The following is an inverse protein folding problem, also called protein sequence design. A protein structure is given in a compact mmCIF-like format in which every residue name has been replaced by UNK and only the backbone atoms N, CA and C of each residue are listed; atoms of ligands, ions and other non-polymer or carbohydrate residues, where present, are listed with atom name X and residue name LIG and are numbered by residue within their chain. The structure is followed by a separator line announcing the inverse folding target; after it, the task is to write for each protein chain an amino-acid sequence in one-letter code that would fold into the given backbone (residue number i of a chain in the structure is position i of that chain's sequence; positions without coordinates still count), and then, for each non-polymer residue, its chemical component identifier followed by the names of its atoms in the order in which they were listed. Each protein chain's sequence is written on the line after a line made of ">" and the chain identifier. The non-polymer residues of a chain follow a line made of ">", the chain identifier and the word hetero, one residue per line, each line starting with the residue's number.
data_IF_760195148223
#
_entry.id   IF_760195148223
#
_cell.length_a   1.000
_cell.length_b   1.000
_cell.length_c   1.000
_cell.angle_alpha   90.00
_cell.angle_beta   90.00
_cell.angle_gamma   90.00
#
_symmetry.space_group_name_H-M   'P 1'
#
loop_
_entity.id
_entity.type
_entity.pdbx_description
1 polymer ?
#
# COMPACT_ATOMS: atom_id res chain seq x y z
N UNK A 1 20.69 -10.84 21.58
CA UNK A 1 20.27 -11.29 20.05
C UNK A 1 19.08 -12.49 21.09
N UNK A 2 18.12 -12.37 20.49
CA UNK A 2 16.89 -13.64 21.05
C UNK A 2 16.43 -13.93 20.40
N UNK A 3 15.30 -15.76 19.92
CA UNK A 3 14.94 -15.94 19.16
C UNK A 3 13.20 -15.90 19.03
N UNK A 4 12.94 -15.50 17.88
CA UNK A 4 11.17 -15.34 17.78
C UNK A 4 10.97 -16.22 16.51
N UNK A 5 9.53 -16.38 17.18
CA UNK A 5 8.74 -17.86 16.43
C UNK A 5 8.01 -17.42 15.82
N UNK A 6 8.12 -17.42 14.16
CA UNK A 6 7.32 -16.78 12.94
C UNK A 6 6.88 -17.80 11.77
N UNK A 7 5.56 -17.77 11.31
CA UNK A 7 4.96 -18.29 10.38
C UNK A 7 5.08 -17.71 9.19
N UNK A 8 5.00 -18.42 7.94
CA UNK A 8 5.39 -18.06 6.54
C UNK A 8 3.69 -17.67 6.42
N UNK A 9 3.37 -16.57 5.67
CA UNK A 9 2.07 -16.73 5.41
C UNK A 9 1.20 -17.11 4.10
N UNK A 10 2.22 -17.62 3.76
CA UNK A 10 2.11 -18.27 2.58
C UNK A 10 1.90 -19.83 2.73
N UNK A 11 2.68 -20.41 3.34
CA UNK A 11 2.99 -21.64 3.17
C UNK A 11 2.65 -22.60 4.62
N UNK A 12 2.59 -21.39 5.56
CA UNK A 12 2.47 -21.74 7.06
C UNK A 12 3.17 -22.38 7.81
N UNK A 13 4.37 -22.83 7.02
CA UNK A 13 5.45 -23.01 7.87
C UNK A 13 5.61 -22.07 8.91
N UNK A 14 6.21 -23.04 9.82
CA UNK A 14 6.45 -21.88 11.35
C UNK A 14 8.18 -22.55 11.26
N UNK A 15 8.74 -21.06 11.79
CA UNK A 15 10.84 -20.84 11.70
C UNK A 15 10.46 -20.30 12.81
N UNK A 16 12.21 -19.95 13.54
CA UNK A 16 12.73 -19.31 14.22
C UNK A 16 13.67 -18.37 13.73
N UNK A 17 13.61 -16.99 13.85
CA UNK A 17 14.63 -16.28 13.21
C UNK A 17 15.03 -15.51 14.68
N UNK A 18 16.63 -14.74 14.56
CA UNK A 18 17.37 -14.39 15.77
C UNK A 18 17.03 -13.08 15.53
N UNK A 19 16.90 -11.98 16.33
CA UNK A 19 16.91 -10.97 16.45
C UNK A 19 17.81 -10.07 17.18
N UNK A 20 17.59 -8.86 16.83
CA UNK A 20 18.39 -7.58 18.56
C UNK A 20 17.38 -7.29 19.14
N UNK A 21 17.07 -7.84 20.38
CA UNK A 21 16.36 -7.44 20.89
C UNK A 21 16.06 -5.81 21.23
N UNK A 22 17.58 -5.31 21.77
CA UNK A 22 17.72 -3.83 22.10
C UNK A 22 17.16 -2.77 21.09
N UNK A 23 16.99 -3.51 19.46
CA UNK A 23 16.42 -2.65 18.60
C UNK A 23 15.26 -2.92 18.44
N UNK A 24 14.84 -3.74 19.03
CA UNK A 24 13.22 -3.78 18.74
C UNK A 24 12.28 -3.27 20.29
N UNK A 25 13.14 -3.46 21.39
CA UNK A 25 12.78 -2.90 22.60
C UNK A 25 12.68 -1.41 22.63
N UNK A 26 13.73 -0.46 22.05
CA UNK A 26 14.10 0.67 21.85
C UNK A 26 13.57 1.33 21.08
N UNK A 27 12.28 0.34 19.60
CA UNK A 27 11.61 1.11 18.80
C UNK A 27 10.65 1.79 19.57
N UNK A 28 10.30 3.06 19.18
CA UNK A 28 9.21 3.80 19.46
C UNK A 28 8.10 3.47 18.81
N UNK A 29 8.13 2.65 17.99
CA UNK A 29 6.65 2.57 17.11
C UNK A 29 5.76 1.28 18.28
N UNK A 30 6.27 0.80 18.95
CA UNK A 30 6.21 -0.81 19.82
C UNK A 30 6.34 -2.22 18.67
N UNK A 31 6.14 -2.13 17.45
CA UNK A 31 6.12 -2.72 16.11
C UNK A 31 7.43 -2.54 15.38
N UNK A 32 8.60 -3.49 14.85
CA UNK A 32 9.53 -3.54 14.28
C UNK A 32 9.50 -4.51 13.53
N UNK A 33 9.52 -3.98 12.00
CA UNK A 33 9.77 -4.93 10.63
C UNK A 33 10.94 -5.70 10.62
N UNK A 34 10.77 -6.84 10.42
CA UNK A 34 12.26 -7.32 9.84
C UNK A 34 11.81 -8.52 8.67
N UNK A 35 12.52 -8.29 7.74
CA UNK A 35 12.92 -9.25 7.00
C UNK A 35 13.22 -10.47 6.37
N UNK A 36 12.45 -11.37 6.35
CA UNK A 36 12.47 -13.19 6.59
C UNK A 36 12.88 -13.02 5.36
N UNK A 37 14.41 -13.70 4.97
CA UNK A 37 15.06 -14.07 3.30
C UNK A 37 14.44 -15.34 3.05
N UNK A 38 14.66 -15.99 2.02
CA UNK A 38 14.77 -16.67 1.30
C UNK A 38 15.25 -17.84 1.83
N UNK A 39 15.19 -18.80 2.11
CA UNK A 39 16.00 -20.44 2.95
C UNK A 39 15.98 -20.17 4.20
N UNK A 40 15.58 -19.36 5.19
CA UNK A 40 15.73 -18.80 6.59
C UNK A 40 14.47 -19.84 7.07
N UNK A 41 13.44 -19.84 6.60
CA UNK A 41 12.32 -20.56 6.91
C UNK A 41 11.69 -21.72 5.86
N UNK A 42 11.31 -21.12 4.76
CA UNK A 42 11.10 -21.63 3.30
C UNK A 42 11.44 -20.74 2.42
N UNK A 43 11.04 -21.70 1.41
CA UNK A 43 11.44 -21.25 0.02
C UNK A 43 10.40 -19.47 -0.43
N UNK A 44 10.09 -18.86 0.80
CA UNK A 44 9.25 -17.68 0.21
C UNK A 44 10.16 -16.52 1.12
N UNK A 45 9.97 -15.42 0.72
CA UNK A 45 10.32 -14.09 1.56
C UNK A 45 9.36 -13.34 1.79
N UNK A 46 9.37 -12.97 3.16
CA UNK A 46 8.48 -12.04 3.53
C UNK A 46 8.84 -11.22 4.43
N UNK A 47 8.05 -10.09 5.21
CA UNK A 47 7.90 -9.18 6.50
C UNK A 47 7.70 -9.93 7.63
N UNK A 48 8.26 -9.73 8.51
CA UNK A 48 7.24 -9.68 9.35
C UNK A 48 7.77 -9.15 10.96
N UNK A 49 6.46 -8.58 11.23
CA UNK A 49 6.47 -7.78 12.06
C UNK A 49 5.84 -7.91 13.70
N UNK A 50 7.01 -7.39 14.87
CA UNK A 50 7.47 -8.07 15.89
C UNK A 50 7.48 -6.81 16.94
N UNK A 51 6.55 -6.91 18.11
CA UNK A 51 6.85 -6.19 18.78
C UNK A 51 7.18 -6.16 20.07
N UNK A 52 7.29 -5.24 21.06
CA UNK A 52 8.05 -4.60 22.27
C UNK A 52 8.34 -5.97 23.30
N UNK A 53 7.08 -6.88 23.21
CA UNK A 53 7.17 -8.08 23.66
C UNK A 53 7.46 -9.43 23.46
N UNK A 54 8.43 -9.14 22.31
CA UNK A 54 9.08 -10.22 21.18
C UNK A 54 7.54 -11.16 20.69
N UNK A 55 6.52 -10.59 20.59
CA UNK A 55 5.15 -11.48 19.84
C UNK A 55 5.14 -10.75 18.16
N UNK A 56 5.33 -11.97 17.44
CA UNK A 56 4.95 -11.33 15.65
C UNK A 56 3.55 -11.22 15.87
N UNK A 57 2.78 -9.99 15.70
CA UNK A 57 1.86 -8.94 15.11
C UNK A 57 1.05 -9.67 14.04
N UNK A 58 1.95 -9.20 13.08
CA UNK A 58 1.57 -9.67 11.44
C UNK A 58 2.71 -10.12 10.59
N UNK A 59 2.73 -10.96 9.47
CA UNK A 59 3.44 -11.18 8.40
C UNK A 59 2.92 -11.06 7.03
N UNK A 60 3.74 -10.28 5.95
CA UNK A 60 3.50 -9.69 4.85
C UNK A 60 4.41 -10.19 3.68
N UNK A 61 3.80 -10.67 3.16
CA UNK A 61 4.43 -11.10 1.82
C UNK A 61 4.42 -9.83 0.86
N UNK A 62 5.68 -9.00 0.42
CA UNK A 62 5.67 -8.09 -0.42
C UNK A 62 6.60 -8.91 -1.55
N UNK A 63 6.58 -8.30 -2.95
CA UNK A 63 7.76 -8.90 -3.65
C UNK A 63 8.51 -7.88 -3.69
N UNK A 64 9.88 -7.93 -3.07
CA UNK A 64 11.25 -7.58 -2.78
C UNK A 64 11.61 -6.73 -4.16
N UNK A 65 11.13 -6.83 -5.46
CA UNK A 65 11.64 -6.78 -6.32
C UNK A 65 10.74 -6.01 -7.04
N UNK A 66 9.99 -4.72 -6.51
CA UNK A 66 9.27 -3.67 -6.94
C UNK A 66 10.34 -2.94 -6.43
N UNK A 67 10.43 -1.81 -6.64
CA UNK A 67 11.12 -0.82 -6.67
C UNK A 67 10.28 0.78 -6.88
N UNK A 68 9.86 1.80 -6.13
CA UNK A 68 9.23 2.16 -5.59
C UNK A 68 10.14 3.75 -6.37
N UNK A 69 9.43 4.75 -7.56
CA UNK A 69 10.00 5.74 -8.30
C UNK A 69 10.39 6.94 -7.42
N UNK A 70 12.03 7.36 -7.60
CA UNK A 70 12.15 8.26 -6.48
C UNK A 70 12.28 9.62 -6.50
N UNK A 71 11.10 10.33 -6.42
CA UNK A 71 11.06 11.38 -7.07
C UNK A 71 11.05 12.88 -6.02
N UNK A 72 12.25 13.67 -6.86
CA UNK A 72 12.48 14.59 -5.76
C UNK A 72 11.59 15.31 -5.85
N UNK A 73 10.50 15.20 -4.27
CA UNK A 73 9.83 16.03 -4.37
C UNK A 73 10.26 17.67 -3.79
N UNK A 74 9.96 18.75 -4.49
CA UNK A 74 9.75 19.76 -3.91
C UNK A 74 9.41 19.55 -2.37
N UNK A 75 9.74 20.30 -1.16
CA UNK A 75 9.91 20.16 -0.13
C UNK A 75 7.93 20.48 0.08
N UNK A 76 7.66 19.86 0.22
CA UNK A 76 5.94 20.10 0.32
C UNK A 76 5.71 20.24 2.00
N UNK A 77 5.42 22.27 1.97
CA UNK A 77 5.05 22.46 3.21
C UNK A 77 4.51 21.74 3.93
N UNK A 78 5.23 21.55 5.19
CA UNK A 78 4.49 20.40 6.11
C UNK A 78 3.22 21.04 7.22
N UNK A 79 1.65 20.79 6.26
CA UNK A 79 0.54 21.37 6.81
C UNK A 79 1.15 21.41 8.04
N UNK A 80 1.03 22.74 8.73
CA UNK A 80 1.33 24.16 9.63
C UNK A 80 0.94 23.42 10.74
N UNK A 81 1.94 22.58 11.46
CA UNK A 81 1.40 21.70 12.37
C UNK A 81 -0.11 21.70 13.17
N UNK A 82 -1.40 20.90 12.12
CA UNK A 82 -1.94 21.23 12.84
C UNK A 82 -2.76 20.06 13.33
N UNK A 83 -3.46 20.79 14.74
CA UNK A 83 -4.07 20.07 15.78
C UNK A 83 -4.71 18.43 15.17
N UNK A 84 -4.88 18.02 13.48
CA UNK A 84 -5.76 17.18 13.13
C UNK A 84 -4.46 15.72 12.88
N UNK A 85 -3.19 16.46 13.20
CA UNK A 85 -2.12 15.34 12.49
C UNK A 85 -1.88 14.71 14.07
N UNK A 86 -1.78 15.25 15.40
CA UNK A 86 -1.70 14.61 16.92
C UNK A 86 -2.62 13.65 16.99
N UNK A 87 -4.17 13.92 16.40
CA UNK A 87 -4.96 12.75 16.68
C UNK A 87 -4.98 11.82 15.75
N UNK A 88 -3.97 11.58 14.83
CA UNK A 88 -3.99 10.02 13.76
C UNK A 88 -3.45 9.00 14.38
N UNK A 89 -2.44 9.38 15.59
CA UNK A 89 -1.85 8.38 16.81
C UNK A 89 -1.58 7.40 15.84
N UNK A 90 -0.05 7.19 14.50
CA UNK A 90 0.03 6.37 13.66
C UNK A 90 0.58 4.97 14.37
N UNK A 91 0.75 5.13 15.77
CA UNK A 91 2.03 4.08 16.39
C UNK A 91 0.10 3.52 16.88
N UNK A 92 -0.75 3.86 17.06
CA UNK A 92 -1.81 2.70 17.79
C UNK A 92 -2.57 2.49 16.48
N UNK A 93 -2.79 2.57 15.21
CA UNK A 93 -2.75 2.39 13.94
C UNK A 93 -2.25 1.08 13.69
N UNK A 94 -0.64 1.68 13.73
CA UNK A 94 -0.01 0.04 13.07
C UNK A 94 0.50 -0.68 14.67
N UNK A 95 -0.35 -1.14 15.23
CA UNK A 95 -0.38 -2.16 16.32
C UNK A 95 -1.48 -2.97 16.27
N UNK A 96 -2.29 -2.03 15.58
CA UNK A 96 -3.63 -2.54 15.59
C UNK A 96 -4.73 -3.44 14.26
N UNK A 97 -3.85 -2.56 13.42
CA UNK A 97 -3.78 -2.75 11.86
C UNK A 97 -2.91 -4.10 11.00
N UNK A 98 -3.19 -4.88 10.19
CA UNK A 98 -2.56 -5.33 9.39
C UNK A 98 -1.66 -4.69 8.28
N UNK A 99 -0.82 -5.10 7.57
CA UNK A 99 -0.12 -4.51 6.70
C UNK A 99 -0.49 -5.34 5.24
N UNK A 100 -1.84 -6.19 5.16
CA UNK A 100 -2.83 -6.56 4.46
C UNK A 100 -3.93 -5.56 4.12
N UNK A 101 -4.27 -5.36 5.39
CA UNK A 101 -5.77 -4.56 5.32
C UNK A 101 -5.14 -2.73 5.09
N UNK A 102 -4.35 -2.23 4.96
CA UNK A 102 -3.78 -0.93 4.82
C UNK A 102 -3.26 -1.23 2.81
N UNK A 103 -3.03 -2.35 2.59
CA UNK A 103 -2.85 -2.28 1.60
C UNK A 103 -4.29 -2.69 0.36
N UNK A 104 -5.05 -3.53 0.72
CA UNK A 104 -6.34 -3.47 0.27
C UNK A 104 -7.13 -2.25 0.39
N UNK A 105 -7.17 -1.24 1.72
CA UNK A 105 -7.77 0.13 1.82
C UNK A 105 -7.49 1.24 0.56
N UNK A 106 -5.80 1.01 0.17
CA UNK A 106 -5.29 1.70 -0.82
C UNK A 106 -5.70 1.33 -2.13
N UNK A 107 -5.75 0.06 -2.21
CA UNK A 107 -6.16 -0.55 -3.49
C UNK A 107 -7.88 -0.07 -4.15
N UNK A 108 -8.73 -0.18 -2.92
CA UNK A 108 -9.60 0.25 -2.91
C UNK A 108 -10.17 1.47 -3.38
N UNK A 109 -9.33 2.36 -2.65
CA UNK A 109 -9.07 4.12 -2.97
C UNK A 109 -8.81 4.13 -5.13
N UNK A 110 -6.97 3.88 -5.08
CA UNK A 110 -7.00 3.67 -6.55
C UNK A 110 -7.52 2.91 -7.64
N UNK A 111 -8.49 1.71 -7.11
CA UNK A 111 -9.60 1.50 -8.00
C UNK A 111 -11.40 2.25 -7.68
N UNK A 112 -10.94 3.77 -7.41
CA UNK A 112 -12.07 4.08 -6.89
C UNK A 112 -13.51 3.19 -5.96
N UNK A 113 -13.33 2.21 -5.74
CA UNK A 113 -14.69 1.82 -4.98
C UNK A 113 -14.81 2.22 -3.18
N UNK A 114 -16.28 2.13 -3.14
CA UNK A 114 -16.57 2.70 -1.60
C UNK A 114 -16.00 0.64 -0.63
N UNK A 115 -15.67 1.44 0.34
CA UNK A 115 -14.89 0.36 1.37
C UNK A 115 -15.13 0.57 3.05
N UNK A 116 -15.84 -0.80 2.84
CA UNK A 116 -15.99 -0.73 4.83
C UNK A 116 -14.97 -1.33 5.66
N UNK A 117 -14.26 -0.95 6.06
CA UNK A 117 -13.71 -1.56 7.22
C UNK A 117 -14.29 -2.02 8.50
N UNK A 118 -14.18 -3.40 8.86
CA UNK A 118 -14.60 -3.95 10.10
C UNK A 118 -13.42 -4.29 10.78
N UNK A 119 -13.56 -3.55 12.14
CA UNK A 119 -13.33 -3.05 13.55
C UNK A 119 -13.61 -3.49 14.51
N UNK A 120 -13.74 -4.10 15.35
CA UNK A 120 -13.87 -4.37 16.95
C UNK A 120 -13.39 -3.17 17.80
N UNK A 121 -12.61 -2.48 17.49
CA UNK A 121 -12.06 -1.57 19.02
C UNK A 121 -12.51 0.08 18.22
N UNK A 122 -12.97 0.36 18.42
CA UNK A 122 -13.80 2.20 18.24
C UNK A 122 -12.98 2.59 18.50
N UNK A 123 -12.07 2.63 20.12
CA UNK A 123 -11.00 3.55 19.80
C UNK A 123 -10.14 3.97 18.63
N UNK A 124 -10.12 3.12 17.70
CA UNK A 124 -9.40 3.18 16.59
C UNK A 124 -10.40 4.04 15.40
N UNK A 125 -10.87 4.15 15.37
CA UNK A 125 -11.93 4.74 14.60
C UNK A 125 -11.41 6.04 13.97
N UNK A 126 -11.60 7.34 14.78
CA UNK A 126 -10.86 8.59 14.44
C UNK A 126 -9.13 8.55 13.97
N UNK A 127 -8.84 7.44 14.50
CA UNK A 127 -7.55 7.80 13.78
C UNK A 127 -7.30 7.19 12.50
N UNK A 128 -8.41 6.62 12.73
CA UNK A 128 -7.97 5.38 10.92
C UNK A 128 -8.27 6.71 9.97
N UNK A 129 -9.48 7.26 10.37
CA UNK A 129 -10.32 8.24 9.36
C UNK A 129 -9.44 9.71 9.40
N UNK A 130 -8.92 10.01 10.40
CA UNK A 130 -7.74 11.01 10.41
C UNK A 130 -6.82 10.91 9.84
N UNK A 131 -5.97 9.72 9.44
CA UNK A 131 -5.30 8.82 8.65
C UNK A 131 -5.27 8.93 7.33
N UNK A 132 -6.76 8.19 6.49
CA UNK A 132 -7.24 8.39 5.62
C UNK A 132 -7.14 9.96 5.09
N UNK A 133 -7.84 11.20 6.03
CA UNK A 133 -8.04 12.59 5.72
C UNK A 133 -6.46 13.27 4.86
N UNK A 134 -5.62 12.98 6.28
CA UNK A 134 -4.22 13.10 5.82
C UNK A 134 -3.34 12.99 4.48
N UNK A 135 -3.56 11.05 4.35
CA UNK A 135 -2.67 10.73 3.08
C UNK A 135 -3.26 11.11 2.00
N UNK A 136 -4.62 11.12 1.87
CA UNK A 136 -5.67 11.28 0.65
C UNK A 136 -5.83 12.99 0.56
N UNK A 137 -5.24 13.36 1.08
CA UNK A 137 -5.24 15.15 1.08
C UNK A 137 -5.26 15.20 -0.31
N UNK A 138 -5.73 16.54 -0.83
CA UNK A 138 -5.74 16.82 -2.29
C UNK A 138 -5.27 15.80 -3.46
N UNK A 139 -5.40 14.68 -3.35
CA UNK A 139 -5.28 13.71 -4.27
C UNK A 139 -6.48 13.15 -4.49
N UNK A 140 -6.56 11.68 -3.91
CA UNK A 140 -7.47 11.03 -4.00
C UNK A 140 -8.53 11.39 -3.40
N UNK A 141 -10.34 11.46 -4.06
CA UNK A 141 -11.12 11.16 -3.17
C UNK A 141 -11.75 9.76 -2.88
N UNK A 142 -12.03 9.69 -1.31
CA UNK A 142 -12.63 8.30 -1.17
C UNK A 142 -13.81 7.89 -0.58
N UNK A 143 -14.59 6.78 -0.51
CA UNK A 143 -15.61 6.39 0.03
C UNK A 143 -15.44 5.55 1.29
N UNK A 144 -14.81 5.73 2.74
CA UNK A 144 -14.61 5.13 3.60
C UNK A 144 -15.41 5.01 4.78
N UNK A 145 -15.67 4.12 5.02
CA UNK A 145 -16.29 3.79 6.25
C UNK A 145 -16.08 2.54 7.10
N UNK A 146 -15.73 2.79 8.52
CA UNK A 146 -15.58 1.80 9.74
C UNK A 146 -16.68 1.50 10.51
N UNK A 147 -17.16 0.31 11.02
CA UNK A 147 -17.93 -0.08 11.72
C UNK A 147 -17.41 -1.49 12.44
N UNK A 148 -18.30 -2.06 13.48
CA UNK A 148 -17.35 -2.95 14.15
C UNK A 148 -18.81 -4.06 13.50
N UNK A 149 -18.74 -5.44 13.84
CA UNK A 149 -19.80 -6.22 12.69
C UNK A 149 -21.53 -6.39 13.32
N UNK A 150 -21.08 -6.05 14.42
CA UNK A 150 -22.60 -6.05 15.16
C UNK A 150 -23.72 -5.10 14.24
N UNK A 151 -23.01 -3.83 13.97
CA UNK A 151 -23.62 -2.81 13.41
C UNK A 151 -23.61 -2.77 11.45
N UNK A 152 -22.94 -3.63 10.99
CA UNK A 152 -22.81 -4.37 9.47
C UNK A 152 -23.68 -4.99 9.95
N UNK A 153 -23.84 -5.71 10.46
CA UNK A 153 -25.13 -7.37 10.09
C UNK A 153 -26.66 -6.40 10.62
N UNK A 154 -26.86 -5.20 11.33
CA UNK A 154 -27.82 -4.31 11.29
C UNK A 154 -28.13 -3.55 9.81
N UNK A 155 -27.37 -2.89 9.47
CA UNK A 155 -27.20 -2.42 8.14
C UNK A 155 -26.66 -2.77 6.54
N UNK A 156 -26.51 -4.36 6.59
CA UNK A 156 -25.46 -5.19 5.73
C UNK A 156 -26.18 -4.19 4.35
N UNK A 157 -27.60 -4.34 3.88
CA UNK A 157 -28.27 -3.74 2.64
C UNK A 157 -27.76 -2.34 2.49
N UNK A 158 -27.35 -1.45 3.33
CA UNK A 158 -26.62 -0.42 3.08
C UNK A 158 -24.62 -0.31 2.29
N UNK A 159 -24.10 -1.77 2.25
CA UNK A 159 -22.84 -1.76 2.53
C UNK A 159 -22.74 -2.72 1.11
N UNK A 160 -24.16 -2.87 0.48
CA UNK A 160 -24.08 -3.94 -0.80
C UNK A 160 -23.01 -3.95 -1.89
N UNK A 161 -23.10 -2.68 -2.01
CA UNK A 161 -21.44 -2.17 -3.22
C UNK A 161 -20.52 -1.63 -2.37
N UNK A 162 -20.21 -2.18 -1.30
CA UNK A 162 -18.94 -2.05 -0.94
C UNK A 162 -17.81 -2.93 -0.58
N UNK A 163 -16.50 -2.82 -0.83
CA UNK A 163 -15.39 -3.59 -0.46
C UNK A 163 -15.26 -3.84 0.49
N UNK A 164 -15.62 -4.95 1.49
CA UNK A 164 -15.52 -5.57 3.25
C UNK A 164 -14.08 -5.78 3.37
N UNK A 165 -13.33 -5.23 3.84
CA UNK A 165 -11.98 -5.43 4.58
C UNK A 165 -12.32 -5.93 6.31
N UNK A 166 -12.46 -7.12 6.15
CA UNK A 166 -12.18 -7.90 7.84
C UNK A 166 -11.26 -8.90 8.22
N UNK A 167 -10.45 -8.52 9.17
CA UNK A 167 -9.10 -8.92 9.84
C UNK A 167 -9.41 -9.99 10.06
N UNK A 168 -10.99 -11.11 10.76
CA UNK A 168 -11.26 -11.75 11.01
C UNK A 168 -11.38 -13.41 10.04
N UNK A 169 -11.62 -12.35 8.64
CA UNK A 169 -12.38 -13.61 7.60
C UNK A 169 -11.09 -14.79 7.79
N UNK A 170 -11.10 -15.65 7.90
CA UNK A 170 -10.64 -17.03 7.76
C UNK A 170 -9.48 -16.32 6.20
N UNK A 171 -8.47 -16.87 6.65
CA UNK A 171 -7.34 -16.62 5.54
C UNK A 171 -7.50 -17.73 4.41
N UNK A 172 -8.28 -18.56 4.81
CA UNK A 172 -8.72 -20.05 3.56
C UNK A 172 -9.00 -19.62 2.29
N UNK A 173 -10.36 -18.08 2.72
CA UNK A 173 -11.40 -17.54 1.82
C UNK A 173 -10.53 -16.89 1.40
N UNK A 174 -9.37 -15.93 1.50
CA UNK A 174 -8.82 -14.75 0.92
C UNK A 174 -7.49 -15.35 -0.53
N UNK A 175 -7.55 -16.72 0.14
CA UNK A 175 -6.51 -16.97 -1.07
C UNK A 175 -6.91 -17.57 -2.35
N UNK A 176 -8.40 -17.32 -2.17
CA UNK A 176 -8.99 -17.49 -3.82
C UNK A 176 -9.28 -15.87 -4.22
N UNK A 177 -9.83 -14.82 -3.77
CA UNK A 177 -10.33 -13.82 -4.31
C UNK A 177 -8.68 -12.86 -4.65
N UNK A 178 -7.50 -13.01 -3.75
CA UNK A 178 -6.21 -12.27 -3.76
C UNK A 178 -5.49 -12.79 -4.80
N UNK A 179 -5.75 -14.06 -5.72
CA UNK A 179 -5.27 -15.16 -6.67
C UNK A 179 -5.30 -14.37 -8.00
N UNK A 180 -6.00 -12.92 -8.50
CA UNK A 180 -6.36 -12.45 -9.63
C UNK A 180 -5.88 -11.24 -9.85
N UNK A 181 -5.30 -10.47 -8.74
CA UNK A 181 -4.97 -8.73 -8.62
C UNK A 181 -3.25 -8.67 -8.24
N UNK A 182 -2.17 -8.67 -8.85
CA UNK A 182 -1.31 -8.21 -8.28
C UNK A 182 -1.16 -7.13 -7.86
N UNK A 183 -1.49 -6.85 -6.15
CA UNK A 183 -1.42 -5.80 -5.29
C UNK A 183 -0.38 -5.11 -5.18
N UNK A 184 0.72 -5.22 -5.58
CA UNK A 184 1.98 -5.41 -5.79
C UNK A 184 2.85 -4.17 -5.25
N UNK A 185 2.46 -2.97 -5.99
CA UNK A 185 3.14 -1.61 -5.78
C UNK A 185 2.55 -0.87 -4.61
N UNK A 186 1.06 -1.36 -4.01
CA UNK A 186 0.47 -0.62 -2.70
C UNK A 186 1.40 -1.35 -1.60
N UNK A 187 1.49 -2.80 -2.09
CA UNK A 187 2.53 -3.83 -1.24
C UNK A 187 3.73 -3.31 -0.49
N UNK A 188 4.26 -2.61 -1.43
CA UNK A 188 5.86 -2.04 -1.62
C UNK A 188 5.59 -0.68 -0.83
N UNK A 189 4.35 0.25 -1.22
CA UNK A 189 4.34 1.57 -0.07
C UNK A 189 3.77 1.65 0.97
N UNK A 190 3.27 0.34 1.28
CA UNK A 190 3.07 0.17 2.83
C UNK A 190 3.90 -0.48 3.24
N UNK A 191 4.69 -0.99 2.78
CA UNK A 191 6.07 -2.25 3.20
C UNK A 191 7.31 -0.68 3.44
N UNK A 192 7.35 0.48 2.80
CA UNK A 192 7.72 1.53 2.91
C UNK A 192 7.64 2.48 3.75
N UNK A 193 6.30 2.45 4.46
CA UNK A 193 5.92 3.31 5.39
C UNK A 193 5.94 2.53 7.22
N UNK A 194 6.00 0.91 6.53
CA UNK A 194 6.11 0.70 7.78
C UNK A 194 7.44 -0.20 8.49
N UNK A 195 8.45 0.06 7.35
CA UNK A 195 9.85 0.14 7.77
C UNK A 195 10.69 1.33 8.68
N UNK A 196 9.93 2.50 8.15
CA UNK A 196 10.83 3.67 8.96
C UNK A 196 10.47 3.81 10.37
N UNK A 197 11.54 4.54 10.71
CA UNK A 197 11.72 4.34 12.08
C UNK A 197 10.40 5.08 13.24
N UNK A 198 10.63 6.52 12.61
CA UNK A 198 9.72 7.32 12.88
C UNK A 198 8.12 7.37 12.44
N UNK A 199 6.82 6.99 13.03
CA UNK A 199 5.61 6.84 12.73
C UNK A 199 5.01 8.06 12.18
N UNK A 200 5.55 9.13 12.97
CA UNK A 200 5.26 10.24 12.04
C UNK A 200 6.21 10.61 10.21
N UNK A 201 7.46 10.14 10.32
CA UNK A 201 8.15 10.27 9.18
C UNK A 201 7.27 9.27 8.32
N UNK A 202 7.05 8.28 8.50
CA UNK A 202 6.14 7.16 7.95
C UNK A 202 5.09 7.33 7.41
N UNK A 203 4.24 7.71 8.44
CA UNK A 203 3.06 8.41 7.81
C UNK A 203 3.31 9.46 6.49
N UNK A 204 4.38 10.47 6.47
CA UNK A 204 4.52 11.44 5.54
C UNK A 204 4.67 10.88 4.17
N UNK A 205 5.99 10.28 4.32
CA UNK A 205 5.80 8.60 3.15
C UNK A 205 5.27 8.73 2.18
N UNK A 206 4.32 7.69 3.66
CA UNK A 206 3.20 7.04 2.86
C UNK A 206 2.35 7.85 2.26
N UNK A 207 1.91 9.60 2.73
CA UNK A 207 1.35 10.36 2.14
C UNK A 207 1.94 10.53 0.56
N UNK A 208 3.05 10.55 0.79
CA UNK A 208 4.21 11.14 -0.36
C UNK A 208 4.04 10.15 -1.88
N UNK A 209 4.34 9.17 -1.33
CA UNK A 209 4.21 7.54 -2.35
C UNK A 209 2.22 7.98 -2.93
N UNK A 210 1.42 8.09 -1.95
CA UNK A 210 0.30 7.81 -2.81
C UNK A 210 -0.15 9.58 -3.77
N UNK A 211 0.43 10.38 -3.01
CA UNK A 211 0.92 11.79 -4.10
C UNK A 211 1.35 12.05 -5.23
N UNK A 212 2.16 11.00 -5.34
CA UNK A 212 3.39 11.19 -6.48
C UNK A 212 2.32 9.71 -7.38
N UNK A 213 1.60 8.96 -7.16
CA UNK A 213 1.06 7.82 -7.80
C UNK A 213 -0.15 8.66 -8.32
N UNK A 214 -1.11 9.83 -7.87
CA UNK A 214 -1.84 10.20 -8.16
C UNK A 214 -1.45 11.45 -9.35
N UNK A 215 -0.07 12.25 -8.72
CA UNK A 215 0.06 12.93 -10.13
C UNK A 215 1.06 12.33 -11.63
N UNK A 216 1.85 11.65 -11.03
CA UNK A 216 2.20 10.51 -12.41
C UNK A 216 1.01 9.91 -13.12
N UNK A 217 -0.22 9.34 -12.76
CA UNK A 217 -1.68 9.08 -13.26
C UNK A 217 -1.97 10.02 -13.66
N UNK A 218 -2.34 11.05 -13.75
CA UNK A 218 -2.54 12.41 -14.11
C UNK A 218 -1.56 13.07 -15.29
N UNK A 219 -0.07 12.67 -15.34
CA UNK A 219 0.47 12.97 -16.07
C UNK A 219 0.16 12.02 -17.07
N UNK A 220 0.10 11.05 -17.14
CA UNK A 220 -0.34 9.96 -18.38
C UNK A 220 -1.08 10.22 -19.10
N UNK A 221 -2.08 10.90 -18.30
CA UNK A 221 -3.48 11.44 -18.98
C UNK A 221 -3.19 12.72 -20.22
N UNK A 222 -2.41 13.53 -19.17
CA UNK A 222 -1.92 14.97 -20.24
C UNK A 222 -1.35 14.43 -21.80
N UNK A 223 -0.06 13.60 -21.53
CA UNK A 223 0.93 12.81 -22.12
C UNK A 223 -0.66 12.70 -23.47
N UNK A 224 -1.45 11.63 -23.09
CA UNK A 224 -2.71 10.93 -23.92
C UNK A 224 -2.94 11.57 -24.70
N UNK A 225 -3.79 13.18 -23.82
CA UNK A 225 -4.25 14.17 -24.70
C UNK A 225 -3.61 14.76 -25.36
N UNK A 226 -2.12 14.80 -25.36
CA UNK A 226 -1.42 16.05 -26.27
C UNK A 226 -0.75 15.03 -27.57
N UNK A 227 -0.80 13.60 -27.30
CA UNK A 227 -0.56 13.11 -28.54
C UNK A 227 -1.52 12.71 -29.64
N UNK A 228 -0.98 13.04 -30.85
CA UNK A 228 -1.61 12.94 -32.01
C UNK A 228 -2.85 12.37 -32.10
N UNK A 229 -3.98 12.73 -32.46
CA UNK A 229 -5.44 11.88 -32.05
C UNK A 229 -5.66 10.68 -32.51
N UNK A 230 -4.85 10.14 -33.49
CA UNK A 230 -4.94 9.01 -34.29
C UNK A 230 -3.61 7.87 -33.51
N UNK A 231 -2.58 8.08 -33.24
CA UNK A 231 -1.53 7.61 -33.41
C UNK A 231 -1.80 6.86 -31.42
N UNK A 232 -1.50 5.48 -31.40
CA UNK A 232 -1.01 5.05 -30.75
C UNK A 232 -0.23 4.98 -29.82
N UNK A 233 0.01 5.10 -28.43
CA UNK A 233 1.45 4.92 -28.02
C UNK A 233 2.11 3.99 -26.74
N UNK A 234 2.52 3.61 -27.43
CA UNK A 234 3.18 2.09 -26.52
C UNK A 234 3.38 2.33 -25.09
N UNK A 235 3.72 1.15 -24.33
CA UNK A 235 3.89 1.33 -23.07
C UNK A 235 5.12 1.85 -22.64
N UNK A 236 6.28 1.48 -23.64
CA UNK A 236 7.39 1.87 -23.40
C UNK A 236 7.79 3.87 -23.71
N UNK A 237 7.13 4.12 -25.13
CA UNK A 237 7.06 5.44 -24.57
C UNK A 237 6.76 6.22 -23.78
N UNK A 238 5.31 5.32 -23.22
CA UNK A 238 4.67 6.27 -21.88
C UNK A 238 6.01 6.26 -20.67
N UNK A 239 6.80 4.78 -20.58
CA UNK A 239 7.82 5.28 -19.72
C UNK A 239 9.00 6.11 -19.90
N UNK A 240 9.32 6.41 -21.16
CA UNK A 240 10.61 7.04 -21.48
C UNK A 240 9.90 8.51 -21.27
N UNK A 241 8.61 8.88 -21.38
CA UNK A 241 8.06 10.66 -21.50
C UNK A 241 8.13 10.50 -19.84
N UNK A 242 7.14 9.60 -19.35
CA UNK A 242 7.31 9.98 -17.85
C UNK A 242 8.58 9.96 -16.91
N UNK A 243 9.60 8.99 -17.48
CA UNK A 243 11.22 9.10 -16.73
C UNK A 243 11.71 10.05 -17.18
N UNK A 244 11.53 10.74 -18.39
CA UNK A 244 12.13 12.04 -18.95
C UNK A 244 11.38 13.01 -17.91
N UNK A 245 10.38 13.60 -17.84
CA UNK A 245 9.41 14.23 -17.21
C UNK A 245 9.78 14.37 -15.69
N UNK A 246 10.06 13.50 -14.99
CA UNK A 246 10.24 13.39 -13.39
C UNK A 246 11.49 13.03 -13.15
N UNK A 247 12.49 12.85 -14.10
CA UNK A 247 14.32 12.30 -13.90
C UNK A 247 14.15 11.14 -13.07
N UNK A 248 13.40 10.08 -13.16
CA UNK A 248 13.37 8.91 -12.63
C UNK A 248 13.41 7.89 -13.95
N UNK A 249 14.00 6.28 -12.94
CA UNK A 249 13.47 5.31 -13.82
C UNK A 249 11.87 4.71 -13.32
N UNK A 250 11.21 4.00 -14.15
CA UNK A 250 9.86 3.48 -13.87
C UNK A 250 9.97 2.21 -14.19
N UNK A 251 9.79 0.77 -13.31
CA UNK A 251 9.71 0.01 -13.89
C UNK A 251 7.96 -0.68 -14.28
N UNK A 252 8.15 -1.69 -15.26
CA UNK A 252 6.77 -1.91 -16.02
C UNK A 252 5.82 -2.19 -14.96
N UNK A 253 6.00 -2.63 -13.62
CA UNK A 253 4.85 -3.43 -12.73
C UNK A 253 4.02 -1.71 -12.38
N UNK A 254 5.34 -0.81 -12.21
CA UNK A 254 4.96 0.62 -11.52
C UNK A 254 4.03 1.66 -12.81
N UNK A 255 4.33 1.06 -13.61
CA UNK A 255 3.73 1.46 -14.78
C UNK A 255 1.80 1.26 -15.54
N UNK A 256 2.14 -0.06 -14.85
CA UNK A 256 0.47 -1.29 -14.99
C UNK A 256 -0.19 -0.39 -14.10
N UNK A 257 0.36 -0.49 -12.54
CA UNK A 257 -0.37 0.41 -11.76
C UNK A 257 -1.09 1.54 -11.96
N UNK A 258 -0.01 2.29 -12.25
CA UNK A 258 -0.61 4.35 -13.17
C UNK A 258 -1.82 3.96 -14.36
N UNK A 259 -1.33 3.14 -14.65
CA UNK A 259 -2.48 2.65 -15.65
C UNK A 259 -3.58 2.34 -15.35
N UNK A 260 -3.64 1.08 -13.85
CA UNK A 260 -4.91 1.19 -13.67
C UNK A 260 -5.44 2.37 -12.94
N UNK A 261 -4.94 3.01 -11.87
CA UNK A 261 -5.29 3.84 -11.59
C UNK A 261 -6.38 5.17 -12.86
N UNK A 262 -5.63 5.19 -13.64
CA UNK A 262 -5.80 6.20 -14.65
C UNK A 262 -7.31 5.70 -15.45
N UNK A 263 -7.20 4.34 -15.71
CA UNK A 263 -8.40 3.31 -15.97
C UNK A 263 -9.77 3.63 -15.36
N UNK A 264 -9.21 3.07 -14.19
CA UNK A 264 -10.41 2.72 -13.17
C UNK A 264 -10.57 4.30 -11.97
N UNK A 265 -9.82 4.89 -11.55
CA UNK A 265 -10.29 5.92 -10.78
C UNK A 265 -10.54 7.15 -11.85
N UNK A 266 -9.53 7.79 -12.47
CA UNK A 266 -9.69 9.16 -13.71
C UNK A 266 -10.96 8.81 -14.39
N UNK A 267 -11.01 7.66 -14.97
CA UNK A 267 -11.97 6.91 -15.85
C UNK A 267 -11.86 7.29 -17.18
N UNK A 268 -10.08 7.50 -18.07
CA UNK A 268 -9.67 7.85 -19.05
C UNK A 268 -10.10 6.22 -19.66
N UNK A 269 -10.15 6.81 -20.59
CA UNK A 269 -9.94 5.67 -21.91
C UNK A 269 -8.58 4.74 -22.17
N UNK A 270 -7.67 3.31 -22.23
CA UNK A 270 -6.40 3.59 -22.48
C UNK A 270 -6.65 3.02 -23.68
N UNK A 271 -7.46 2.93 -24.88
CA UNK A 271 -7.47 2.16 -26.03
C UNK A 271 -6.70 2.34 -27.20
N UNK A 272 -5.48 3.65 -26.77
CA UNK A 272 -5.20 4.53 -27.01
C UNK A 272 -3.63 4.08 -27.03
N UNK A 273 -3.25 3.09 -25.60
CA UNK A 273 -1.99 2.65 -25.31
C UNK A 273 -2.34 0.96 -25.51
N UNK A 274 -0.98 0.76 -26.26
CA UNK A 274 -0.90 -0.56 -27.21
C UNK A 274 0.30 -0.98 -26.12
N UNK A 275 -0.16 -2.08 -26.15
CA UNK A 275 0.67 -3.54 -25.32
C UNK A 275 1.96 -3.71 -26.45
N UNK A 276 2.48 -3.28 -27.05
CA UNK A 276 3.73 -3.27 -27.90
C UNK A 276 4.75 -2.85 -26.98
N UNK A 277 5.36 -4.39 -26.40
CA UNK A 277 6.46 -4.22 -25.39
C UNK A 277 7.63 -4.61 -26.38
N UNK A 278 8.61 -3.76 -27.22
CA UNK A 278 9.98 -4.76 -27.57
C UNK A 278 10.38 -5.30 -26.10
N UNK A 279 10.48 -6.04 -25.72
CA UNK A 279 11.84 -6.74 -24.50
C UNK A 279 12.47 -6.15 -25.51
N UNK A 280 13.42 -5.85 -25.13
CA UNK A 280 15.38 -6.46 -25.47
C UNK A 280 15.73 -7.58 -25.26
N UNK A 281 15.55 -8.07 -26.69
CA UNK A 281 16.35 -9.67 -27.09
C UNK A 281 17.48 -9.07 -26.78
N UNK A 282 18.14 -9.37 -25.68
CA UNK A 282 19.94 -9.09 -25.76
C UNK A 282 20.36 -10.00 -26.88
N UNK A 283 20.86 -9.10 -27.42
CA UNK A 283 22.15 -9.51 -28.82
C UNK A 283 23.66 -9.05 -27.59
#
# INVERSE_FOLDING_TARGET
>A
MVEVNVICPICNKSGRITVDEDSIKKNRRGVTAINVTESLICSHSFVSYIDKNLNVRDSFVCDFKIELPEIKQEEVDLPDQSEDVAEIKPDLILLNIKANEIVDILNGVFMKKKILLLNENEILYNPIINMMKFVFQHNFDYDFSILNRQEYIKNKKKYKDFEIIDKERNLSKRKKELKSKTIKVEGAIVKKFLLEASSYSGLLLFRNEILKAFQMSKSIIEILKNYQKEEKISKKKLVDLLSEKYEISIQFEYLEFLLDIVKNYHGYNLSRVSDYYFPNLGL
#
